data_IF_490775326962
#
_entry.id   IF_490775326962
#
_cell.length_a   1.000
_cell.length_b   1.000
_cell.length_c   1.000
_cell.angle_alpha   90.00
_cell.angle_beta   90.00
_cell.angle_gamma   90.00
#
_symmetry.space_group_name_H-M   'P 1'
#
loop_
_entity.id
_entity.type
_entity.pdbx_description
1 polymer ?
#
# COMPACT_ATOMS: atom_id res chain seq x y z
N UNK A 1 -1.88 0.73 2.17
CA UNK A 1 -0.80 1.67 3.02
C UNK A 1 -1.59 1.31 4.33
N UNK A 2 -1.08 1.23 5.42
CA UNK A 2 -1.54 0.89 6.27
C UNK A 2 -0.53 2.16 7.95
N UNK A 3 -1.27 2.84 7.61
CA UNK A 3 -0.71 4.28 8.32
C UNK A 3 -1.33 4.73 9.39
N UNK A 4 -1.03 4.26 10.58
CA UNK A 4 -1.71 4.93 11.42
C UNK A 4 -2.18 5.93 11.70
N UNK A 5 -3.64 5.79 11.91
CA UNK A 5 -4.68 7.53 11.79
C UNK A 5 -4.89 7.44 10.59
N UNK A 6 -5.09 7.37 9.31
CA UNK A 6 -4.96 7.61 8.41
C UNK A 6 -5.86 6.44 7.11
N UNK A 7 -5.90 5.41 8.18
CA UNK A 7 -6.47 4.01 7.02
C UNK A 7 -8.22 4.48 7.34
N UNK A 8 -8.91 4.04 5.91
CA UNK A 8 -10.17 4.94 5.78
C UNK A 8 -11.06 3.29 6.55
N UNK A 9 -9.88 1.80 6.34
CA UNK A 9 -10.76 1.11 6.46
C UNK A 9 -10.94 0.64 8.11
N UNK A 10 -12.19 1.30 8.45
CA UNK A 10 -12.96 0.90 9.21
C UNK A 10 -14.16 -0.17 9.67
N UNK A 11 -14.27 -0.40 11.00
CA UNK A 11 -15.70 -1.50 11.15
C UNK A 11 -17.03 -0.91 10.48
N UNK A 12 -17.78 -0.12 10.06
CA UNK A 12 -18.31 0.54 10.02
C UNK A 12 -18.20 0.82 8.36
N UNK A 13 -17.03 1.17 7.65
CA UNK A 13 -16.93 0.95 6.42
C UNK A 13 -16.98 -0.92 5.90
N UNK A 14 -16.73 -1.35 6.73
CA UNK A 14 -16.76 -2.68 6.12
C UNK A 14 -18.15 -2.97 6.18
N UNK A 15 -18.97 -2.77 7.50
CA UNK A 15 -20.36 -3.45 7.85
C UNK A 15 -21.00 -2.39 6.64
N UNK A 16 -20.41 -0.98 5.95
CA UNK A 16 -21.53 -0.86 4.81
C UNK A 16 -20.96 -1.16 3.39
N UNK A 17 -19.40 -1.80 3.19
CA UNK A 17 -19.35 -3.28 2.38
C UNK A 17 -19.91 -4.06 1.70
N UNK A 18 -20.59 -4.70 2.69
CA UNK A 18 -21.67 -5.62 2.66
C UNK A 18 -22.99 -5.74 2.05
N UNK A 19 -23.08 -4.37 2.69
CA UNK A 19 -24.68 -4.12 1.79
C UNK A 19 -24.78 -3.48 0.54
N UNK A 20 -23.15 -2.82 0.09
CA UNK A 20 -23.63 -1.94 -1.33
C UNK A 20 -22.19 -3.24 -2.15
N UNK A 21 -21.88 -4.27 -2.07
CA UNK A 21 -20.63 -4.99 -2.78
C UNK A 21 -20.97 -5.99 -2.58
N UNK A 22 -21.06 -7.10 -3.61
CA UNK A 22 -20.81 -8.10 -3.17
C UNK A 22 -19.51 -8.72 -3.08
N UNK A 23 -18.49 -8.37 -2.31
CA UNK A 23 -17.31 -8.94 -2.18
C UNK A 23 -17.61 -10.07 -0.53
N UNK A 24 -18.05 -10.87 -0.25
CA UNK A 24 -17.87 -11.97 0.62
C UNK A 24 -16.81 -12.08 1.27
N UNK A 25 -15.66 -12.13 0.43
CA UNK A 25 -14.32 -12.90 1.30
C UNK A 25 -13.69 -11.40 2.11
N UNK A 26 -14.19 -9.93 2.05
CA UNK A 26 -13.91 -9.21 2.37
C UNK A 26 -14.77 -8.32 3.84
N UNK A 27 -16.35 -9.48 3.64
CA UNK A 27 -16.54 -9.29 4.92
C UNK A 27 -16.21 -9.33 6.20
N UNK A 28 -16.33 -9.06 7.48
CA UNK A 28 -16.39 -8.85 9.07
C UNK A 28 -17.18 -9.98 9.81
N UNK A 29 -15.87 -11.00 10.22
CA UNK A 29 -16.39 -12.03 10.80
C UNK A 29 -17.07 -11.71 12.06
N UNK A 30 -18.39 -12.00 12.30
CA UNK A 30 -19.07 -11.69 13.87
C UNK A 30 -18.63 -12.35 14.62
N UNK A 31 -17.55 -13.52 14.58
CA UNK A 31 -17.13 -13.75 15.79
C UNK A 31 -15.67 -13.49 16.34
N UNK A 32 -15.09 -12.89 15.02
CA UNK A 32 -14.14 -11.84 15.15
C UNK A 32 -14.13 -10.20 15.35
N UNK A 33 -14.73 -9.67 15.33
CA UNK A 33 -15.25 -8.24 15.11
C UNK A 33 -13.83 -7.03 14.91
N UNK A 34 -12.88 -7.71 15.85
CA UNK A 34 -11.79 -6.64 15.89
C UNK A 34 -10.23 -7.41 14.61
N UNK A 35 -10.90 -8.29 14.23
CA UNK A 35 -10.38 -8.73 13.07
C UNK A 35 -10.71 -8.41 11.72
N UNK A 36 -10.24 -7.39 11.19
CA UNK A 36 -11.18 -6.66 9.82
C UNK A 36 -10.20 -7.68 8.69
N UNK A 37 -10.71 -8.65 7.39
CA UNK A 37 -9.91 -9.03 6.77
C UNK A 37 -9.26 -8.24 5.98
N UNK A 38 -7.74 -8.30 5.37
CA UNK A 38 -6.82 -7.74 4.62
C UNK A 38 -7.60 -7.71 2.99
N UNK A 39 -7.16 -6.59 2.66
CA UNK A 39 -6.92 -6.93 1.48
C UNK A 39 -6.51 -7.65 0.36
N UNK A 40 -7.17 -8.45 -0.63
CA UNK A 40 -6.54 -9.20 -1.10
C UNK A 40 -4.90 -8.79 -2.37
N UNK A 41 -4.91 -7.37 -2.16
CA UNK A 41 -3.70 -7.12 -2.73
C UNK A 41 -2.52 -6.55 -1.23
N UNK A 42 -3.06 -6.80 0.05
CA UNK A 42 -1.73 -6.75 1.09
C UNK A 42 -1.08 -7.35 1.00
N UNK A 43 0.20 -7.00 0.71
CA UNK A 43 1.48 -7.37 0.76
C UNK A 43 1.96 -7.93 2.10
N UNK A 44 2.67 -8.59 2.47
CA UNK A 44 3.23 -9.65 3.74
C UNK A 44 4.47 -8.74 4.02
N UNK A 45 4.87 -8.42 5.47
CA UNK A 45 6.15 -7.74 6.01
C UNK A 45 7.50 -8.34 4.97
N UNK A 46 7.71 -9.37 4.39
CA UNK A 46 8.38 -9.66 3.82
C UNK A 46 8.71 -9.96 2.70
N UNK A 47 7.66 -9.64 2.02
CA UNK A 47 7.24 -9.06 0.73
C UNK A 47 7.41 -7.34 0.21
N UNK A 48 6.91 -6.49 1.12
CA UNK A 48 7.59 -5.00 1.52
C UNK A 48 8.92 -5.24 1.52
N UNK A 49 9.32 -6.02 2.02
CA UNK A 49 10.85 -5.44 2.07
C UNK A 49 11.49 -5.94 0.97
N UNK A 50 11.52 -7.32 0.00
CA UNK A 50 11.34 -7.31 -1.06
C UNK A 50 11.56 -6.27 -1.96
N UNK A 51 10.18 -5.72 -2.11
CA UNK A 51 9.90 -4.58 -3.08
C UNK A 51 10.29 -3.21 -2.75
N UNK A 52 10.72 -2.89 -1.31
CA UNK A 52 11.56 -2.07 -0.84
C UNK A 52 13.27 -1.98 -1.31
N UNK A 53 13.59 -3.38 -1.16
CA UNK A 53 15.21 -3.34 -2.36
C UNK A 53 14.83 -3.54 -3.23
N UNK A 54 14.45 -3.84 -4.10
CA UNK A 54 14.05 -3.69 -5.26
C UNK A 54 13.95 -1.98 -5.96
N UNK A 55 12.89 -1.55 -5.30
CA UNK A 55 12.48 0.17 -5.91
C UNK A 55 13.82 0.56 -5.69
N UNK A 56 14.87 0.45 -4.47
CA UNK A 56 16.16 1.56 -3.90
C UNK A 56 17.62 0.95 -5.00
N UNK A 57 17.23 -0.31 -5.67
CA UNK A 57 18.15 -0.90 -6.82
C UNK A 57 17.86 -0.01 -7.93
N UNK A 58 16.49 0.56 -8.10
CA UNK A 58 15.95 1.11 -9.95
C UNK A 58 17.09 2.04 -10.03
N UNK A 59 17.55 2.45 -11.06
CA UNK A 59 18.15 2.94 -12.37
C UNK A 59 17.22 3.43 -13.26
N UNK A 60 17.50 4.94 -13.18
CA UNK A 60 16.91 5.10 -14.52
C UNK A 60 17.74 6.15 -15.19
N UNK A 61 17.37 6.16 -16.61
CA UNK A 61 18.55 7.44 -17.51
C UNK A 61 17.81 8.50 -17.13
N UNK A 62 18.85 9.33 -17.35
CA UNK A 62 19.32 10.83 -16.73
C UNK A 62 18.04 11.83 -17.03
N UNK A 63 17.50 12.34 -16.28
CA UNK A 63 16.24 13.55 -17.06
C UNK A 63 14.82 12.52 -17.19
N UNK A 64 15.10 11.03 -16.68
CA UNK A 64 13.87 10.33 -16.36
C UNK A 64 13.07 10.07 -15.33
N UNK A 65 13.47 10.48 -14.04
CA UNK A 65 12.53 10.09 -12.66
C UNK A 65 14.14 10.63 -11.72
N UNK A 66 13.24 11.86 -10.78
CA UNK A 66 14.47 11.62 -9.70
C UNK A 66 14.96 10.64 -9.16
N UNK A 67 16.12 10.48 -8.17
CA UNK A 67 16.54 9.74 -7.65
C UNK A 67 15.97 8.73 -6.24
N UNK A 68 14.86 7.49 -6.77
CA UNK A 68 14.03 7.13 -6.20
C UNK A 68 14.45 6.18 -4.71
N UNK A 69 15.73 6.12 -5.05
CA UNK A 69 16.49 5.70 -3.85
C UNK A 69 16.27 6.27 -2.73
N UNK A 70 16.56 7.64 -2.53
CA UNK A 70 15.85 8.85 -1.90
C UNK A 70 14.50 8.90 -1.03
N UNK A 71 13.86 8.34 -1.82
CA UNK A 71 12.08 8.16 -1.07
C UNK A 71 12.06 7.12 -0.44
N UNK A 72 13.08 5.70 -0.50
CA UNK A 72 12.53 4.69 -0.06
C UNK A 72 13.27 4.65 1.39
N UNK A 73 12.25 4.41 2.73
CA UNK A 73 12.87 4.28 4.12
C UNK A 73 12.14 2.84 4.17
N UNK A 74 13.91 2.24 4.15
CA UNK A 74 13.78 0.79 4.41
C UNK A 74 13.57 0.30 5.66
N UNK A 75 13.97 1.23 7.06
CA UNK A 75 13.61 0.93 8.16
C UNK A 75 12.08 0.92 8.83
N UNK A 76 11.21 1.60 7.52
CA UNK A 76 9.73 1.91 7.99
C UNK A 76 9.09 1.08 6.66
N UNK A 77 9.39 0.41 5.57
CA UNK A 77 8.92 -0.24 4.57
C UNK A 77 8.36 0.55 4.05
N UNK A 78 8.66 2.08 3.60
CA UNK A 78 7.54 3.46 3.44
C UNK A 78 8.67 3.75 2.36
N UNK A 79 7.28 4.82 1.19
CA UNK A 79 8.07 5.40 0.30
C UNK A 79 7.30 6.93 0.75
N UNK A 80 8.55 7.60 0.52
CA UNK A 80 8.02 9.45 1.31
C UNK A 80 8.73 10.61 0.13
N UNK A 81 7.80 11.18 -0.17
CA UNK A 81 9.08 12.46 0.04
C UNK A 81 8.92 12.40 -1.66
N UNK A 82 8.28 11.38 -3.00
CA UNK A 82 8.38 11.33 -4.55
C UNK A 82 7.53 12.59 -4.86
N UNK A 83 8.06 13.08 -6.03
CA UNK A 83 7.50 14.14 -6.97
C UNK A 83 6.35 13.64 -7.36
N UNK A 84 5.69 14.75 -7.77
CA UNK A 84 4.06 13.85 -8.72
C UNK A 84 4.72 13.17 -10.38
N UNK A 85 5.87 13.46 -11.06
CA UNK A 85 6.52 13.22 -12.10
C UNK A 85 7.11 11.78 -11.47
N UNK A 86 7.68 11.46 -10.39
CA UNK A 86 8.23 9.99 -10.47
C UNK A 86 6.74 8.97 -9.86
N UNK A 87 5.97 9.69 -9.15
CA UNK A 87 4.32 8.73 -9.22
C UNK A 87 4.11 8.16 -10.26
N UNK A 88 4.17 9.39 -11.28
CA UNK A 88 3.60 9.22 -12.60
C UNK A 88 4.35 8.34 -13.57
N UNK A 89 5.58 7.69 -13.82
CA UNK A 89 6.44 7.05 -14.01
C UNK A 89 5.79 5.33 -13.38
N UNK A 90 5.30 5.58 -12.27
CA UNK A 90 5.52 4.25 -11.63
C UNK A 90 4.00 3.95 -11.74
N UNK A 91 2.42 4.51 -12.24
CA UNK A 91 1.16 4.59 -13.11
C UNK A 91 0.93 4.40 -13.84
N UNK A 92 1.88 5.10 -15.02
CA UNK A 92 1.94 4.70 -16.46
C UNK A 92 2.56 3.63 -17.01
N UNK A 93 3.48 2.92 -16.75
CA UNK A 93 3.91 2.11 -17.29
C UNK A 93 3.65 0.54 -16.20
#
# INVERSE_FOLDING_TARGET
>A
MDIKGKIKNNLNARKGLKNICNRPKLEVDERRPNALPKAAYTLTKEQKKKISEWVRSLRFPDGYVSNIARCMDIANLRLHGMKSHDCHVFMQE
#
